data_IF_487130469839
#
_entry.id   IF_487130469839
#
_cell.length_a   1.000
_cell.length_b   1.000
_cell.length_c   1.000
_cell.angle_alpha   90.00
_cell.angle_beta   90.00
_cell.angle_gamma   90.00
#
_symmetry.space_group_name_H-M   'P 1'
#
loop_
_entity.id
_entity.type
_entity.pdbx_description
1 polymer ?
#
# COMPACT_ATOMS: atom_id res chain seq x y z
N UNK A 1 -8.50 -4.70 -5.18
CA UNK A 1 -7.56 -4.28 -5.00
C UNK A 1 -6.22 -5.31 -5.02
N UNK A 2 -5.23 -5.01 -5.98
CA UNK A 2 -4.20 -6.27 -5.78
C UNK A 2 -3.36 -5.45 -5.63
N UNK A 3 -2.06 -5.77 -4.27
CA UNK A 3 -0.92 -4.92 -4.70
C UNK A 3 0.13 -6.47 -4.46
N UNK A 4 1.23 -5.85 -4.87
CA UNK A 4 2.05 -7.27 -5.42
C UNK A 4 3.61 -6.24 -5.10
N UNK A 5 4.43 -6.78 -4.08
CA UNK A 5 5.83 -6.35 -3.63
C UNK A 5 6.62 -7.19 -4.48
N UNK A 6 7.74 -6.47 -4.87
CA UNK A 6 9.07 -7.02 -5.19
C UNK A 6 9.95 -6.77 -4.21
N UNK A 7 11.17 -6.86 -4.10
CA UNK A 7 12.38 -6.71 -3.79
C UNK A 7 12.95 -5.25 -3.31
N UNK A 8 12.37 -4.15 -4.39
CA UNK A 8 12.59 -2.68 -4.14
C UNK A 8 11.68 -2.02 -4.47
N UNK A 9 10.34 -2.44 -4.64
CA UNK A 9 9.33 -1.89 -5.45
C UNK A 9 8.06 -2.55 -5.47
N UNK A 10 6.74 -1.54 -4.93
CA UNK A 10 5.46 -2.30 -5.14
C UNK A 10 4.32 -2.09 -5.69
N UNK A 11 3.29 -2.62 -6.56
CA UNK A 11 2.70 -2.08 -7.68
C UNK A 11 1.44 -2.35 -7.07
N UNK A 12 0.43 -1.24 -7.28
CA UNK A 12 -0.47 -0.88 -6.99
C UNK A 12 -1.66 -1.23 -8.32
N UNK A 13 -2.30 -2.25 -8.07
CA UNK A 13 -3.01 -2.54 -9.31
C UNK A 13 -4.53 -2.41 -8.43
N UNK A 14 -5.82 -1.67 -9.19
CA UNK A 14 -6.58 -2.06 -9.38
C UNK A 14 -7.52 -2.10 -10.52
N UNK A 15 -9.16 -2.16 -10.66
CA UNK A 15 -9.85 -2.27 -11.81
C UNK A 15 -9.96 -1.46 -12.50
N UNK A 16 -8.83 -1.07 -13.63
CA UNK A 16 -8.68 -0.37 -14.55
C UNK A 16 -7.29 0.32 -14.43
N UNK A 17 -6.29 0.19 -13.12
CA UNK A 17 -5.01 0.99 -13.12
C UNK A 17 -3.82 0.22 -12.75
N UNK A 18 -2.50 0.43 -12.87
CA UNK A 18 -1.40 -0.15 -11.83
C UNK A 18 -0.51 0.24 -12.33
N UNK A 19 -0.48 0.72 -11.58
CA UNK A 19 0.88 1.43 -10.70
C UNK A 19 1.86 1.07 -10.20
N UNK A 20 3.38 1.20 -10.30
CA UNK A 20 4.76 1.07 -9.57
C UNK A 20 5.11 1.60 -9.37
N UNK A 21 5.38 1.59 -7.74
CA UNK A 21 6.27 2.58 -6.52
C UNK A 21 7.25 2.11 -5.77
N UNK A 22 8.09 2.79 -5.66
CA UNK A 22 9.59 2.45 -4.98
C UNK A 22 9.23 2.14 -3.57
N UNK A 23 9.76 0.85 -3.15
CA UNK A 23 9.43 0.46 -1.17
C UNK A 23 9.38 1.68 -0.45
N UNK A 24 10.89 2.58 -0.44
CA UNK A 24 11.30 3.82 0.41
C UNK A 24 9.66 4.73 0.36
N UNK A 25 8.81 4.62 -0.54
CA UNK A 25 7.62 5.07 -0.72
C UNK A 25 6.60 4.75 -0.04
N UNK A 26 6.82 4.04 0.31
CA UNK A 26 5.91 2.82 0.80
C UNK A 26 5.38 2.90 2.32
N UNK A 27 5.36 3.74 3.40
CA UNK A 27 5.62 4.24 4.60
C UNK A 27 4.68 5.97 4.38
N UNK A 28 5.27 6.01 3.61
CA UNK A 28 4.30 7.48 2.67
C UNK A 28 3.21 7.56 2.63
N UNK A 29 3.03 6.19 1.99
CA UNK A 29 1.77 5.96 0.83
C UNK A 29 0.93 5.81 2.09
N UNK A 30 1.29 4.87 3.13
CA UNK A 30 0.21 4.20 4.62
C UNK A 30 0.39 5.54 5.38
N UNK A 31 1.38 6.50 5.49
CA UNK A 31 0.55 7.50 6.69
C UNK A 31 0.01 8.44 5.81
N UNK A 32 -0.17 8.66 4.09
CA UNK A 32 -0.78 9.38 3.31
C UNK A 32 -2.27 8.70 3.64
N UNK A 33 -2.52 7.46 3.46
CA UNK A 33 -3.92 6.56 3.65
C UNK A 33 -4.71 6.76 4.76
N UNK A 34 -3.79 6.62 5.80
CA UNK A 34 -4.11 6.42 6.85
C UNK A 34 -5.03 8.07 7.34
N UNK A 35 -3.92 8.82 6.99
CA UNK A 35 -4.58 10.48 6.87
C UNK A 35 -6.22 10.92 6.38
N UNK A 36 -6.08 10.01 5.36
CA UNK A 36 -7.32 10.46 4.37
C UNK A 36 -8.36 9.12 5.17
N UNK A 37 -7.89 8.28 5.57
CA UNK A 37 -9.04 7.28 6.07
C UNK A 37 -9.90 8.38 7.33
N UNK A 38 -9.16 8.70 8.09
CA UNK A 38 -9.40 9.67 9.50
C UNK A 38 -10.06 11.02 8.89
N UNK A 39 -9.98 11.50 7.88
CA UNK A 39 -10.53 12.75 7.21
C UNK A 39 -11.55 12.36 6.23
N UNK A 40 -12.01 11.31 5.85
CA UNK A 40 -12.58 11.02 4.80
C UNK A 40 -13.57 9.80 5.71
N UNK A 41 -14.07 9.73 6.41
CA UNK A 41 -14.98 8.01 7.18
C UNK A 41 -15.34 7.20 6.18
N UNK A 42 -16.05 8.29 5.08
CA UNK A 42 -17.33 7.62 4.29
C UNK A 42 -16.65 6.63 2.57
N UNK A 43 -15.10 6.94 2.68
CA UNK A 43 -14.30 6.33 1.80
C UNK A 43 -13.28 5.37 2.34
N UNK A 44 -13.37 6.18 3.48
CA UNK A 44 -12.40 4.96 4.62
C UNK A 44 -12.20 3.34 4.24
N UNK A 45 -13.64 2.50 3.33
CA UNK A 45 -14.13 1.16 3.66
C UNK A 45 -13.33 1.19 2.10
N UNK A 46 -12.54 1.84 0.91
CA UNK A 46 -12.45 1.55 -0.16
C UNK A 46 -10.43 1.62 0.19
N UNK A 47 -10.38 2.57 1.28
CA UNK A 47 -8.73 2.62 2.05
C UNK A 47 -8.55 1.49 2.55
N UNK A 48 -9.47 0.78 3.31
CA UNK A 48 -8.77 -0.09 4.05
C UNK A 48 -8.20 -1.52 3.83
N UNK A 49 -8.58 -2.15 2.53
CA UNK A 49 -7.85 -2.97 2.14
C UNK A 49 -6.36 -2.19 1.16
N UNK A 50 -6.50 -1.17 0.88
CA UNK A 50 -5.10 -0.45 0.45
C UNK A 50 -4.44 -0.86 1.58
N UNK A 51 -4.56 0.05 2.65
CA UNK A 51 -3.50 0.03 3.72
C UNK A 51 -3.18 -1.50 4.00
N UNK A 52 -4.27 -2.33 4.16
CA UNK A 52 -3.99 -3.75 5.20
C UNK A 52 -3.08 -4.65 3.70
N UNK A 53 -2.81 -3.70 2.32
CA UNK A 53 -2.04 -4.62 1.68
C UNK A 53 -0.64 -4.14 1.30
N UNK A 54 -0.73 -2.68 1.91
CA UNK A 54 0.78 -2.14 1.92
C UNK A 54 1.19 -2.59 3.34
N UNK A 55 0.51 -2.65 3.98
CA UNK A 55 1.22 -3.20 5.48
C UNK A 55 1.60 -4.39 5.68
N UNK A 56 1.07 -5.77 4.69
CA UNK A 56 1.03 -6.75 4.14
C UNK A 56 2.71 -6.56 3.27
N UNK A 57 2.75 -5.88 2.40
CA UNK A 57 4.22 -5.57 2.11
C UNK A 57 4.93 -5.12 2.69
N UNK A 58 4.89 -4.38 3.81
CA UNK A 58 6.12 -3.48 4.49
C UNK A 58 6.36 -4.89 5.94
N UNK A 59 5.63 -5.64 6.23
CA UNK A 59 5.68 -6.47 6.83
C UNK A 59 6.37 -8.11 6.24
N UNK A 60 6.29 -8.09 5.03
CA UNK A 60 7.23 -9.28 4.05
C UNK A 60 8.89 -8.60 3.58
N UNK A 61 8.55 -7.30 3.38
CA UNK A 61 9.65 -6.78 3.09
C UNK A 61 10.82 -6.80 4.02
N UNK A 62 10.22 -6.48 5.33
CA UNK A 62 11.41 -6.48 6.92
C UNK A 62 11.47 -8.00 6.96
N UNK A 63 10.93 -9.09 6.20
CA UNK A 63 11.38 -10.52 6.60
C UNK A 63 11.70 -11.31 5.83
N UNK A 64 12.47 -10.23 4.64
CA UNK A 64 13.24 -11.38 3.75
C UNK A 64 15.29 -11.36 3.99
N UNK A 65 15.43 -12.16 4.37
CA UNK A 65 16.99 -11.99 4.60
C UNK A 65 17.69 -11.70 3.34
N UNK A 66 18.70 -11.06 3.09
CA UNK A 66 19.59 -11.02 2.09
C UNK A 66 20.47 -12.41 1.95
#
# INVERSE_FOLDING_TARGET
>A
MKATCTETTFTLASEGWSEVYPIEELPKWLAFYRGRREKHPRVAVFYDPMIAALESIMDKSDRQPA
#
